data_IF_586806457444
#
_entry.id   IF_586806457444
#
_cell.length_a   1.000
_cell.length_b   1.000
_cell.length_c   1.000
_cell.angle_alpha   90.00
_cell.angle_beta   90.00
_cell.angle_gamma   90.00
#
_symmetry.space_group_name_H-M   'P 1'
#
loop_
_entity.id
_entity.type
_entity.pdbx_description
1 polymer ?
#
# COMPACT_ATOMS: atom_id res chain seq x y z
N UNK A 1 67.73 44.73 5.32
CA UNK A 1 68.76 44.53 6.23
C UNK A 1 68.16 42.55 6.69
N UNK A 2 69.20 41.29 6.53
CA UNK A 2 68.59 40.36 7.27
C UNK A 2 67.33 39.32 7.53
N UNK A 3 66.52 38.69 6.83
CA UNK A 3 67.06 37.36 6.47
C UNK A 3 67.50 36.44 7.44
N UNK A 4 66.63 35.66 7.77
CA UNK A 4 66.65 33.78 7.99
C UNK A 4 65.48 33.24 7.97
N UNK A 5 65.75 31.75 6.85
CA UNK A 5 66.51 30.48 7.16
C UNK A 5 66.41 30.25 8.72
N UNK A 6 66.26 28.90 8.72
CA UNK A 6 65.85 27.90 7.48
C UNK A 6 64.88 26.46 8.74
N UNK A 7 65.10 25.73 8.40
CA UNK A 7 65.09 24.40 7.45
C UNK A 7 63.88 22.99 6.86
N UNK A 8 64.30 22.15 6.28
CA UNK A 8 63.08 21.16 5.78
C UNK A 8 63.23 19.88 6.50
N UNK A 9 62.32 19.00 6.45
CA UNK A 9 62.32 17.36 6.29
C UNK A 9 61.01 17.12 5.70
N UNK A 10 61.16 15.62 4.82
CA UNK A 10 60.26 14.87 4.07
C UNK A 10 60.83 13.65 4.32
N UNK A 11 59.52 12.67 4.53
CA UNK A 11 59.71 11.26 4.21
C UNK A 11 58.76 10.93 3.20
N UNK A 12 58.96 9.92 2.57
CA UNK A 12 58.44 9.57 1.73
C UNK A 12 57.91 8.86 0.56
N UNK A 13 57.55 9.07 -0.80
CA UNK A 13 56.08 8.16 -1.64
C UNK A 13 56.63 6.72 -2.09
N UNK A 14 56.13 6.01 -1.72
CA UNK A 14 56.20 4.75 -2.45
C UNK A 14 55.33 4.00 -1.93
N UNK A 15 54.26 3.34 -2.86
CA UNK A 15 54.34 2.82 -4.18
C UNK A 15 54.36 1.06 -4.51
N UNK A 16 53.33 0.57 -4.71
CA UNK A 16 52.54 -0.79 -4.77
C UNK A 16 51.02 -0.82 -5.42
N UNK A 17 51.22 -1.05 -7.29
CA UNK A 17 49.76 -1.48 -7.21
C UNK A 17 49.55 -2.75 -7.45
N UNK A 18 48.31 -3.78 -7.09
CA UNK A 18 47.92 -4.26 -7.03
C UNK A 18 47.03 -4.71 -7.75
N UNK A 19 47.27 -5.35 -8.85
CA UNK A 19 46.20 -5.24 -10.22
C UNK A 19 45.80 -6.95 -9.44
N UNK A 20 44.42 -6.98 -8.92
CA UNK A 20 44.19 -8.49 -9.04
C UNK A 20 43.37 -9.28 -10.17
N UNK A 21 43.55 -9.94 -11.14
CA UNK A 21 43.07 -10.84 -12.05
C UNK A 21 41.72 -11.10 -12.01
N UNK A 22 40.93 -10.97 -13.38
CA UNK A 22 39.75 -11.52 -13.57
C UNK A 22 39.93 -13.05 -13.66
N UNK A 23 39.08 -13.28 -12.80
CA UNK A 23 39.26 -15.10 -13.11
C UNK A 23 37.77 -15.84 -13.70
N UNK A 24 37.87 -15.82 -14.47
CA UNK A 24 36.49 -16.83 -15.34
C UNK A 24 36.56 -17.95 -14.72
N UNK A 25 34.60 -18.06 -14.17
CA UNK A 25 34.74 -19.53 -13.88
C UNK A 25 33.88 -19.68 -14.94
N UNK A 26 34.32 -21.10 -15.42
CA UNK A 26 33.56 -21.59 -16.69
C UNK A 26 32.49 -22.04 -16.13
N UNK A 27 31.22 -21.93 -17.11
CA UNK A 27 29.80 -22.93 -17.16
C UNK A 27 30.64 -24.27 -17.50
N UNK A 28 30.16 -25.56 -16.45
CA UNK A 28 30.17 -26.95 -16.33
C UNK A 28 28.52 -27.51 -15.95
N UNK A 29 27.63 -27.21 -17.59
CA UNK A 29 26.92 -28.18 -17.84
C UNK A 29 26.80 -29.63 -17.31
N UNK A 30 25.93 -30.09 -16.11
CA UNK A 30 26.33 -31.47 -16.18
C UNK A 30 24.22 -31.74 -16.49
N UNK A 31 24.41 -32.51 -17.26
CA UNK A 31 23.30 -33.47 -17.30
C UNK A 31 23.52 -34.58 -17.14
N UNK A 32 22.34 -35.36 -16.75
CA UNK A 32 21.96 -37.12 -16.49
C UNK A 32 21.52 -37.21 -15.45
N UNK A 33 19.82 -37.41 -15.53
CA UNK A 33 19.29 -39.23 -15.88
C UNK A 33 19.73 -40.01 -14.67
N UNK A 34 18.94 -40.55 -15.12
CA UNK A 34 18.69 -41.85 -13.50
C UNK A 34 17.63 -41.13 -12.26
N UNK A 35 17.03 -42.26 -11.46
CA UNK A 35 16.43 -43.26 -12.40
C UNK A 35 15.19 -43.52 -11.37
N UNK A 36 13.78 -44.40 -12.16
CA UNK A 36 12.87 -44.81 -11.26
C UNK A 36 13.39 -45.84 -9.80
N UNK A 37 12.77 -45.73 -8.72
CA UNK A 37 12.86 -46.95 -8.08
C UNK A 37 11.67 -46.62 -6.75
N UNK A 38 10.07 -47.27 -7.09
CA UNK A 38 9.23 -47.19 -6.24
C UNK A 38 9.42 -48.38 -5.17
N UNK A 39 9.45 -48.22 -3.62
CA UNK A 39 9.25 -49.59 -3.14
C UNK A 39 8.09 -48.94 -2.05
N UNK A 40 6.87 -49.37 -2.50
CA UNK A 40 5.85 -49.59 -1.40
C UNK A 40 6.56 -50.58 -0.46
N UNK A 41 6.24 -50.16 0.95
CA UNK A 41 6.11 -50.94 2.36
C UNK A 41 4.74 -50.63 3.24
N UNK A 42 3.82 -51.68 2.74
CA UNK A 42 2.44 -51.91 3.51
C UNK A 42 3.04 -52.31 4.96
N UNK A 43 2.69 -52.19 6.12
CA UNK A 43 2.52 -53.02 7.55
C UNK A 43 1.36 -52.60 7.99
N UNK A 44 0.69 -53.64 7.62
CA UNK A 44 -0.41 -54.07 8.66
C UNK A 44 0.10 -54.38 9.87
N UNK A 45 -0.82 -53.95 11.00
CA UNK A 45 -0.73 -54.54 12.22
C UNK A 45 -2.00 -54.38 12.95
N UNK A 46 -2.92 -55.33 12.87
CA UNK A 46 -3.82 -55.75 13.53
C UNK A 46 -4.00 -56.75 14.60
N UNK A 47 -4.75 -56.34 15.41
CA UNK A 47 -5.41 -57.08 16.24
C UNK A 47 -5.93 -56.45 17.56
N UNK A 48 -7.22 -56.39 17.61
CA UNK A 48 -7.98 -57.44 18.70
C UNK A 48 -7.52 -57.06 20.01
N UNK A 49 -8.70 -56.74 21.21
CA UNK A 49 -10.01 -56.83 21.15
C UNK A 49 -10.29 -56.14 22.86
N UNK A 50 -11.47 -56.19 23.24
CA UNK A 50 -12.65 -56.28 22.83
C UNK A 50 -13.92 -55.59 24.15
N UNK A 51 -15.05 -55.61 24.32
CA UNK A 51 -15.78 -55.81 25.13
C UNK A 51 -16.57 -54.54 25.72
N UNK A 52 -17.61 -54.02 26.03
CA UNK A 52 -19.27 -55.13 25.93
C UNK A 52 -20.43 -54.25 26.29
N UNK A 53 -21.43 -54.44 25.54
CA UNK A 53 -22.82 -53.69 26.13
C UNK A 53 -24.00 -52.95 25.36
N UNK A 54 -24.53 -53.55 24.23
CA UNK A 54 -25.65 -53.93 24.92
C UNK A 54 -26.56 -52.82 25.05
N UNK A 55 -27.68 -52.78 23.83
CA UNK A 55 -27.92 -53.37 23.15
C UNK A 55 -29.41 -52.86 22.25
N UNK A 56 -30.17 -53.19 21.32
CA UNK A 56 -31.84 -53.44 20.99
C UNK A 56 -32.11 -52.05 20.61
N UNK A 57 -33.39 -51.94 19.79
CA UNK A 57 -33.90 -52.88 19.22
C UNK A 57 -34.55 -52.07 17.36
N UNK A 58 -34.62 -52.75 16.42
CA UNK A 58 -35.48 -52.64 14.84
C UNK A 58 -36.63 -51.26 15.52
N UNK A 59 -36.72 -50.75 14.17
CA UNK A 59 -38.23 -50.94 12.98
C UNK A 59 -37.09 -50.61 11.77
N UNK A 60 -37.65 -51.19 10.90
CA UNK A 60 -37.55 -50.96 9.13
C UNK A 60 -39.01 -51.05 8.91
N UNK A 61 -39.57 -50.17 7.94
CA UNK A 61 -40.60 -50.65 6.93
C UNK A 61 -40.85 -49.19 5.68
N UNK A 62 -41.15 -49.30 5.29
CA UNK A 62 -40.91 -48.59 3.89
C UNK A 62 -42.34 -47.59 3.38
N UNK A 63 -42.13 -47.28 2.08
CA UNK A 63 -43.15 -46.81 1.57
C UNK A 63 -44.27 -45.89 1.57
N UNK A 64 -44.21 -44.76 0.88
CA UNK A 64 -44.85 -43.57 -0.01
C UNK A 64 -46.42 -43.78 0.20
N UNK A 65 -47.54 -42.58 0.82
CA UNK A 65 -48.34 -42.11 0.18
C UNK A 65 -48.83 -40.66 0.36
N UNK A 66 -49.36 -40.28 -1.03
CA UNK A 66 -49.91 -39.06 -1.43
C UNK A 66 -50.59 -38.54 -0.23
N UNK A 67 -50.30 -37.03 0.63
CA UNK A 67 -51.43 -36.07 -0.32
C UNK A 67 -51.22 -34.61 0.35
N UNK A 68 -50.98 -33.32 -0.69
CA UNK A 68 -51.71 -32.34 -0.25
C UNK A 68 -51.80 -31.45 0.84
N UNK A 69 -50.82 -30.39 0.77
CA UNK A 69 -51.37 -29.36 2.01
C UNK A 69 -50.53 -28.06 0.71
N UNK A 70 -51.58 -27.13 0.29
CA UNK A 70 -51.73 -26.60 -0.44
C UNK A 70 -51.33 -25.04 -0.21
N UNK A 71 -50.12 -24.69 -0.42
CA UNK A 71 -49.41 -22.99 -0.19
C UNK A 71 -48.63 -22.15 -1.19
N UNK A 72 -49.71 -21.59 -1.96
CA UNK A 72 -49.63 -20.87 -3.17
C UNK A 72 -47.82 -19.91 -2.87
N UNK A 73 -47.11 -20.59 -3.75
CA UNK A 73 -46.11 -19.88 -4.45
C UNK A 73 -46.51 -19.33 -6.00
N UNK A 74 -47.22 -18.27 -5.98
CA UNK A 74 -47.60 -17.33 -6.88
C UNK A 74 -46.38 -17.13 -8.02
N UNK A 75 -45.69 -17.78 -8.72
CA UNK A 75 -44.89 -17.84 -9.51
C UNK A 75 -45.16 -16.82 -10.27
N UNK A 76 -44.99 -15.59 -10.54
CA UNK A 76 -44.91 -14.70 -11.70
C UNK A 76 -44.18 -15.44 -13.03
N UNK A 77 -45.09 -15.75 -13.70
CA UNK A 77 -44.39 -16.52 -15.39
C UNK A 77 -44.56 -15.08 -16.10
N UNK A 78 -43.47 -14.46 -16.00
CA UNK A 78 -43.20 -13.20 -17.17
C UNK A 78 -43.46 -14.09 -18.46
N UNK A 79 -44.53 -13.86 -18.84
CA UNK A 79 -45.37 -13.87 -20.50
C UNK A 79 -44.54 -12.25 -21.11
N UNK A 80 -43.45 -12.68 -22.01
CA UNK A 80 -43.08 -11.87 -22.69
C UNK A 80 -43.55 -11.79 -23.63
N UNK A 81 -44.61 -10.48 -24.09
CA UNK A 81 -45.25 -10.50 -25.58
C UNK A 81 -44.86 -9.94 -26.47
N UNK A 82 -43.88 -10.65 -27.03
CA UNK A 82 -42.71 -10.30 -28.73
C UNK A 82 -43.94 -9.33 -29.19
N UNK A 83 -43.68 -8.26 -28.90
CA UNK A 83 -44.16 -7.52 -30.16
C UNK A 83 -42.89 -7.48 -31.31
N UNK A 84 -44.00 -8.05 -32.35
CA UNK A 84 -43.59 -7.60 -33.65
C UNK A 84 -43.83 -6.40 -34.41
N UNK A 85 -42.66 -5.53 -34.20
CA UNK A 85 -42.15 -4.31 -34.89
C UNK A 85 -42.06 -5.00 -36.88
N UNK A 86 -43.09 -4.19 -37.72
CA UNK A 86 -43.33 -4.31 -39.01
C UNK A 86 -42.04 -3.15 -39.35
N UNK A 87 -40.88 -3.44 -40.54
CA UNK A 87 -40.81 -2.56 -41.67
C UNK A 87 -39.48 -1.44 -41.30
N UNK A 88 -38.33 -1.80 -41.77
CA UNK A 88 -37.16 -0.91 -41.93
C UNK A 88 -35.81 -2.11 -41.68
N UNK A 89 -35.44 -1.75 -43.43
CA UNK A 89 -34.43 -2.14 -43.90
C UNK A 89 -33.11 -1.91 -43.61
N UNK A 90 -32.61 -2.91 -42.50
CA UNK A 90 -31.08 -3.38 -42.36
C UNK A 90 -30.85 -4.49 -41.16
N UNK A 91 -30.65 -5.88 -41.62
CA UNK A 91 -30.62 -7.15 -40.18
C UNK A 91 -29.55 -6.83 -40.06
N UNK A 92 -29.23 -6.07 -38.72
CA UNK A 92 -28.17 -6.22 -37.38
C UNK A 92 -29.49 -6.38 -36.41
N UNK A 93 -28.61 -7.80 -35.41
CA UNK A 93 -29.82 -7.46 -33.80
C UNK A 93 -29.24 -6.81 -33.37
N UNK A 94 -29.89 -5.96 -32.20
CA UNK A 94 -29.85 -4.61 -31.63
C UNK A 94 -28.46 -5.03 -30.71
N UNK A 95 -27.62 -4.06 -31.47
CA UNK A 95 -26.51 -4.28 -31.08
C UNK A 95 -26.84 -3.80 -28.88
N UNK A 96 -26.30 -4.60 -28.40
CA UNK A 96 -26.27 -5.06 -26.25
C UNK A 96 -25.07 -3.53 -26.25
N UNK A 97 -26.18 -2.69 -25.63
CA UNK A 97 -25.89 -1.64 -24.56
C UNK A 97 -25.53 -2.11 -23.61
N UNK A 98 -24.39 -1.90 -23.24
CA UNK A 98 -24.12 -2.74 -21.39
C UNK A 98 -24.71 -1.78 -20.45
N UNK A 99 -24.83 -2.02 -19.44
CA UNK A 99 -25.86 -0.79 -18.89
C UNK A 99 -24.91 -0.36 -17.80
N UNK A 100 -25.12 0.92 -17.14
CA UNK A 100 -24.46 1.89 -16.57
C UNK A 100 -24.17 1.29 -15.29
N UNK A 101 -22.98 1.43 -14.54
CA UNK A 101 -22.92 0.98 -13.09
C UNK A 101 -24.02 1.66 -12.41
N UNK A 102 -24.29 0.77 -11.22
CA UNK A 102 -25.59 1.41 -10.75
C UNK A 102 -25.03 1.91 -9.31
N UNK A 103 -25.40 3.18 -9.37
CA UNK A 103 -24.97 4.24 -8.02
C UNK A 103 -25.64 3.59 -6.43
N UNK A 104 -25.38 2.76 -5.69
CA UNK A 104 -26.10 2.59 -4.69
C UNK A 104 -25.85 3.79 -3.97
N UNK A 105 -26.79 4.45 -3.12
CA UNK A 105 -26.68 5.04 -1.96
C UNK A 105 -27.70 4.45 -1.23
N UNK A 106 -27.28 4.49 0.27
CA UNK A 106 -28.07 3.97 1.59
C UNK A 106 -28.52 4.98 2.00
N UNK A 107 -29.52 5.49 1.47
CA UNK A 107 -30.58 6.44 2.49
C UNK A 107 -30.75 6.69 3.69
N UNK A 108 -30.64 5.11 4.82
CA UNK A 108 -30.37 4.63 5.65
C UNK A 108 -29.64 5.41 6.63
N UNK A 109 -28.16 5.33 5.61
CA UNK A 109 -27.19 5.81 6.59
C UNK A 109 -27.83 7.62 6.96
N UNK A 110 -27.34 7.69 8.20
CA UNK A 110 -28.43 8.95 8.70
C UNK A 110 -26.76 10.30 7.98
N UNK A 111 -27.04 11.04 7.44
CA UNK A 111 -26.09 12.32 6.96
C UNK A 111 -24.81 11.88 7.73
N UNK A 112 -24.32 10.88 6.37
CA UNK A 112 -22.86 11.02 7.13
C UNK A 112 -22.11 11.91 6.16
N UNK A 113 -21.18 12.41 6.98
CA UNK A 113 -21.15 14.16 6.68
C UNK A 113 -19.25 14.09 6.00
N UNK A 114 -20.30 14.54 4.87
CA UNK A 114 -19.31 14.56 4.14
C UNK A 114 -17.51 15.09 4.09
N UNK A 115 -16.81 14.54 4.41
CA UNK A 115 -15.51 14.36 4.74
C UNK A 115 -14.39 15.14 3.81
N UNK A 116 -13.99 16.57 4.14
CA UNK A 116 -13.18 17.60 3.97
C UNK A 116 -12.18 16.88 4.53
N UNK A 117 -11.40 16.63 3.20
CA UNK A 117 -9.83 16.33 3.12
C UNK A 117 -9.22 17.05 2.37
N UNK A 118 -8.14 17.80 3.42
CA UNK A 118 -7.43 19.13 2.91
C UNK A 118 -5.44 17.69 3.54
N UNK A 119 -4.75 18.03 1.99
CA UNK A 119 -3.59 17.25 1.75
C UNK A 119 -2.78 17.81 2.70
N UNK A 120 -1.63 17.25 2.89
CA UNK A 120 -0.72 17.69 4.18
C UNK A 120 0.06 18.47 3.59
N UNK A 121 0.56 18.72 2.39
CA UNK A 121 1.45 19.34 1.71
C UNK A 121 0.83 20.76 1.50
N UNK A 122 -0.38 21.20 1.94
CA UNK A 122 -1.02 22.66 1.82
C UNK A 122 -0.61 23.23 3.27
N UNK A 123 -0.38 22.35 4.00
CA UNK A 123 -0.08 22.93 5.43
C UNK A 123 1.36 23.48 5.56
N UNK A 124 1.93 24.53 5.77
CA UNK A 124 3.00 25.00 5.70
C UNK A 124 3.70 24.77 7.21
N UNK A 125 5.04 24.47 7.18
CA UNK A 125 5.81 24.20 8.52
C UNK A 125 6.18 25.55 9.19
N UNK A 126 6.22 25.06 10.55
CA UNK A 126 6.34 26.27 11.38
C UNK A 126 7.60 26.83 11.42
N UNK A 127 7.41 28.04 10.64
CA UNK A 127 8.71 29.21 10.11
C UNK A 127 8.03 30.31 10.21
N UNK A 128 9.38 31.39 9.75
CA UNK A 128 9.22 32.94 10.05
C UNK A 128 9.18 33.45 8.29
N UNK A 129 8.84 32.35 7.55
CA UNK A 129 8.60 33.00 6.11
C UNK A 129 7.71 33.64 5.58
N UNK A 130 7.49 34.94 5.09
CA UNK A 130 6.17 35.71 5.25
C UNK A 130 5.40 34.47 4.02
N UNK A 131 3.66 34.53 4.53
CA UNK A 131 3.05 34.42 4.29
C UNK A 131 2.55 33.99 2.63
N UNK A 132 2.67 35.37 2.50
CA UNK A 132 2.52 35.28 0.93
C UNK A 132 3.56 34.53 -0.15
N UNK A 133 4.56 34.05 0.12
CA UNK A 133 5.09 33.18 -0.47
C UNK A 133 4.13 31.68 -0.37
N UNK A 134 3.51 31.37 0.61
CA UNK A 134 2.45 30.58 0.73
C UNK A 134 1.53 30.39 -0.40
N UNK A 135 0.87 32.11 0.06
CA UNK A 135 0.06 32.25 -1.03
C UNK A 135 -0.03 31.95 -2.98
N UNK A 136 1.23 31.82 -3.08
CA UNK A 136 1.74 32.23 -4.85
C UNK A 136 1.50 30.51 -4.88
N UNK A 137 2.44 29.84 -3.68
CA UNK A 137 2.44 27.93 -3.90
C UNK A 137 1.53 27.96 -3.78
N UNK A 138 0.81 27.87 -3.49
CA UNK A 138 -0.89 27.23 -3.01
C UNK A 138 -1.52 27.25 -4.45
N UNK A 139 -1.45 28.46 -4.84
CA UNK A 139 -1.99 28.93 -6.32
C UNK A 139 -1.61 28.15 -7.80
N UNK A 140 0.01 28.17 -7.23
CA UNK A 140 0.54 27.20 -8.80
C UNK A 140 0.31 25.70 -8.30
N UNK A 141 -0.19 25.38 -6.91
CA UNK A 141 -0.29 24.07 -7.02
C UNK A 141 -1.80 23.52 -7.17
N UNK A 142 -2.89 24.70 -7.19
CA UNK A 142 -4.12 24.60 -7.76
C UNK A 142 -4.39 24.70 -9.14
N UNK A 143 -3.13 25.78 -9.54
CA UNK A 143 -3.09 25.35 -11.20
C UNK A 143 -2.84 24.33 -11.52
N UNK A 144 -1.97 23.48 -10.65
CA UNK A 144 -1.59 22.46 -11.68
C UNK A 144 -2.33 21.00 -11.29
N UNK A 145 -3.28 21.40 -9.78
CA UNK A 145 -4.44 20.06 -9.96
C UNK A 145 -5.79 20.13 -10.76
N UNK A 146 -5.72 21.40 -12.00
CA UNK A 146 -7.25 21.70 -12.19
C UNK A 146 -6.69 20.80 -13.50
N UNK A 147 -5.18 20.93 -13.70
CA UNK A 147 -4.63 19.92 -15.02
C UNK A 147 -4.29 18.30 -14.66
N UNK A 148 -3.99 18.12 -13.40
CA UNK A 148 -3.65 16.91 -13.42
C UNK A 148 -4.76 15.97 -12.11
N UNK A 149 -5.38 15.64 -12.17
CA UNK A 149 -6.26 14.79 -10.98
C UNK A 149 -5.18 13.71 -9.83
N UNK A 150 -5.12 15.13 -8.60
CA UNK A 150 -4.32 14.05 -7.27
C UNK A 150 -5.14 13.76 -6.38
N UNK A 151 -5.96 12.12 -6.58
CA UNK A 151 -6.67 12.19 -5.88
C UNK A 151 -6.40 12.00 -4.30
N UNK A 152 -6.65 11.52 -2.82
CA UNK A 152 -6.27 11.26 -1.57
C UNK A 152 -6.15 10.09 -1.51
N UNK A 153 -4.82 9.54 -1.11
CA UNK A 153 -3.90 8.36 -0.37
C UNK A 153 -3.42 9.10 1.13
N UNK A 154 -2.94 8.20 1.61
CA UNK A 154 -2.93 7.96 2.80
C UNK A 154 -0.61 7.01 3.11
N UNK A 155 -0.15 6.88 3.73
CA UNK A 155 0.95 5.94 4.19
C UNK A 155 0.12 4.70 4.44
N UNK A 156 0.46 3.70 3.59
CA UNK A 156 -0.23 2.74 3.06
C UNK A 156 -0.60 2.24 2.19
N UNK A 157 -1.48 3.29 1.20
CA UNK A 157 -2.42 3.43 0.85
C UNK A 157 -1.72 2.59 -0.80
N UNK A 158 -2.59 1.62 -1.61
CA UNK A 158 -1.74 1.16 -2.81
C UNK A 158 -1.88 2.55 -3.65
N UNK A 159 -1.25 2.47 -4.11
CA UNK A 159 -0.69 3.41 -5.73
C UNK A 159 -0.16 3.00 -7.16
N UNK A 160 -0.85 3.06 -8.36
CA UNK A 160 -0.08 2.89 -9.26
C UNK A 160 0.12 4.61 -9.75
N UNK A 161 1.80 4.79 -10.25
CA UNK A 161 1.77 6.14 -10.93
C UNK A 161 2.30 6.20 -12.22
N UNK A 162 2.01 6.61 -13.37
CA UNK A 162 2.08 6.48 -14.57
C UNK A 162 2.75 8.02 -14.95
N UNK A 163 4.20 7.59 -15.60
CA UNK A 163 5.18 8.82 -15.40
C UNK A 163 5.66 8.53 -16.61
N UNK A 164 5.98 9.94 -17.26
CA UNK A 164 6.62 10.09 -18.79
C UNK A 164 8.17 9.83 -18.52
N UNK A 165 8.68 9.07 -18.82
CA UNK A 165 9.86 8.48 -19.31
C UNK A 165 10.79 8.45 -20.93
N UNK A 166 11.72 9.80 -21.30
CA UNK A 166 11.78 9.39 -22.10
C UNK A 166 12.29 8.07 -22.83
N UNK A 167 13.06 7.47 -21.66
CA UNK A 167 14.24 5.90 -22.25
C UNK A 167 13.64 5.18 -22.16
N UNK A 168 12.57 4.64 -21.74
CA UNK A 168 11.05 3.40 -21.41
C UNK A 168 10.37 3.18 -22.72
N UNK A 169 10.94 1.93 -23.53
CA UNK A 169 10.05 1.67 -24.78
C UNK A 169 8.42 2.33 -25.49
N UNK A 170 7.93 2.86 -24.20
CA UNK A 170 6.81 3.23 -24.22
C UNK A 170 6.65 5.13 -24.16
N UNK A 171 7.51 5.58 -24.15
CA UNK A 171 7.95 6.89 -23.58
C UNK A 171 7.16 7.14 -22.02
N UNK A 172 6.45 6.50 -21.72
CA UNK A 172 5.77 5.87 -20.33
C UNK A 172 6.09 4.78 -19.35
N UNK A 173 6.00 5.24 -18.21
CA UNK A 173 6.24 4.15 -17.10
C UNK A 173 5.30 3.87 -16.11
N UNK A 174 4.59 3.18 -15.90
CA UNK A 174 4.00 2.60 -14.67
C UNK A 174 4.56 1.82 -13.71
N UNK A 175 4.20 2.23 -12.53
CA UNK A 175 5.03 1.37 -10.94
C UNK A 175 4.05 1.04 -10.56
N UNK A 176 3.76 0.69 -9.68
CA UNK A 176 2.74 0.12 -8.44
C UNK A 176 3.26 -0.09 -7.21
N UNK A 177 3.12 0.56 -6.06
CA UNK A 177 3.53 0.08 -4.68
C UNK A 177 2.52 0.89 -3.76
N UNK A 178 3.29 0.62 -2.58
CA UNK A 178 2.74 1.17 -1.24
C UNK A 178 3.46 2.39 -0.77
N UNK A 179 2.04 3.19 -0.43
CA UNK A 179 3.04 4.77 -0.41
C UNK A 179 3.65 4.27 1.33
N UNK A 180 5.51 4.46 1.24
CA UNK A 180 5.50 4.27 2.60
C UNK A 180 5.52 5.60 3.54
N UNK A 181 5.79 6.41 3.06
CA UNK A 181 6.15 7.99 3.31
C UNK A 181 5.35 9.26 2.33
N UNK A 182 4.99 10.20 2.60
CA UNK A 182 4.32 11.12 2.18
C UNK A 182 5.62 12.64 3.11
N UNK A 183 5.98 13.48 2.19
CA UNK A 183 7.50 14.12 3.03
C UNK A 183 7.08 15.49 2.25
N UNK A 184 7.58 16.56 2.38
CA UNK A 184 8.06 17.91 2.15
C UNK A 184 6.69 18.54 2.26
N UNK A 185 6.87 19.90 1.53
CA UNK A 185 5.69 20.81 1.62
C UNK A 185 5.40 21.39 0.43
N UNK A 186 4.09 22.40 0.29
CA UNK A 186 4.43 23.14 -1.11
C UNK A 186 4.45 22.40 -2.19
N UNK A 187 5.38 22.91 -3.53
CA UNK A 187 5.67 22.61 -4.92
C UNK A 187 6.43 21.25 -4.47
N UNK A 188 7.33 21.52 -3.80
CA UNK A 188 8.47 20.10 -3.53
C UNK A 188 7.76 19.00 -2.89
N UNK A 189 6.52 18.84 -2.42
CA UNK A 189 5.51 17.45 -1.97
C UNK A 189 6.20 16.23 -2.23
N UNK A 190 6.79 14.97 -2.11
CA UNK A 190 7.49 14.00 -2.25
C UNK A 190 5.91 12.66 -1.65
N UNK A 191 6.27 11.49 -2.10
CA UNK A 191 6.04 10.29 -1.90
C UNK A 191 6.46 9.58 -2.20
N UNK A 192 7.12 8.44 -1.33
CA UNK A 192 7.63 7.32 -1.72
C UNK A 192 6.84 5.86 -1.99
N UNK A 193 6.74 5.33 -3.58
CA UNK A 193 6.71 4.19 -3.30
C UNK A 193 7.31 2.35 -3.33
N UNK A 194 7.13 1.79 -2.45
CA UNK A 194 7.91 0.59 -2.44
C UNK A 194 7.44 -0.62 -2.80
N UNK A 195 7.64 -1.73 -3.76
CA UNK A 195 7.30 -2.77 -4.05
C UNK A 195 8.47 -3.97 -4.23
N UNK A 196 8.10 -5.24 -4.09
CA UNK A 196 9.22 -5.89 -4.21
C UNK A 196 8.95 -6.65 -5.54
N UNK A 197 9.57 -6.38 -6.50
CA UNK A 197 9.30 -6.99 -7.82
C UNK A 197 10.25 -7.98 -8.02
N UNK A 198 10.34 -9.54 -8.95
CA UNK A 198 11.28 -10.18 -8.69
C UNK A 198 12.24 -10.55 -7.98
N UNK A 199 11.58 -10.82 -6.63
CA UNK A 199 12.61 -10.74 -5.13
C UNK A 199 13.57 -9.27 -4.72
N UNK A 200 13.29 -8.12 -5.72
CA UNK A 200 14.07 -6.96 -5.82
C UNK A 200 13.21 -5.87 -4.64
N UNK A 201 13.43 -5.15 -3.79
CA UNK A 201 13.22 -4.01 -3.43
C UNK A 201 13.32 -2.77 -4.09
N UNK A 202 12.26 -2.38 -4.57
CA UNK A 202 12.65 -1.05 -5.73
C UNK A 202 11.64 0.00 -4.62
N UNK A 203 12.31 1.11 -4.93
CA UNK A 203 11.63 2.18 -3.99
C UNK A 203 11.69 3.42 -5.16
N UNK A 204 10.83 4.00 -5.40
CA UNK A 204 11.04 5.20 -6.29
C UNK A 204 10.44 6.45 -5.38
N UNK A 205 10.78 7.78 -5.40
CA UNK A 205 10.12 8.80 -4.69
C UNK A 205 9.72 9.82 -6.47
N UNK A 206 8.38 10.13 -5.97
CA UNK A 206 7.67 10.44 -6.97
C UNK A 206 7.07 12.17 -6.65
N UNK A 207 7.37 13.25 -7.00
CA UNK A 207 6.82 14.77 -6.61
C UNK A 207 5.71 15.01 -6.97
N UNK A 208 4.75 15.22 -6.11
CA UNK A 208 3.26 15.27 -6.41
C UNK A 208 2.81 16.38 -7.55
N UNK A 209 3.55 17.79 -7.81
CA UNK A 209 3.32 18.38 -9.05
C UNK A 209 4.38 18.23 -10.11
N UNK A 210 5.37 17.58 -10.05
CA UNK A 210 5.94 17.32 -11.36
C UNK A 210 5.43 17.36 -12.67
N UNK A 211 5.84 17.95 -13.56
CA UNK A 211 4.84 18.07 -15.15
C UNK A 211 5.28 15.78 -15.83
N UNK A 212 6.47 15.58 -15.39
CA UNK A 212 6.03 14.10 -15.72
C UNK A 212 5.17 13.08 -15.58
N UNK A 213 4.08 13.89 -14.57
CA UNK A 213 3.42 12.53 -14.08
C UNK A 213 1.96 13.24 -14.80
N UNK A 214 1.94 11.77 -15.48
CA UNK A 214 0.32 11.69 -16.50
C UNK A 214 -0.71 11.60 -15.08
N UNK A 215 -0.94 10.55 -14.22
CA UNK A 215 -1.88 10.18 -13.95
C UNK A 215 -1.20 9.18 -12.63
N UNK A 216 -2.21 9.43 -11.38
CA UNK A 216 -1.94 8.87 -10.14
C UNK A 216 -3.41 8.42 -9.78
N UNK A 217 -3.42 6.98 -9.91
CA UNK A 217 -4.18 6.02 -9.79
C UNK A 217 -4.12 5.65 -8.33
N UNK A 218 -5.32 5.52 -7.24
CA UNK A 218 -5.43 4.74 -6.44
C UNK A 218 -5.98 3.02 -6.64
N UNK A 219 -5.25 2.41 -6.19
CA UNK A 219 -5.53 1.34 -6.43
C UNK A 219 -6.08 0.22 -4.72
N UNK A 220 -6.14 0.53 -3.87
CA UNK A 220 -6.09 0.33 -2.59
C UNK A 220 -6.26 1.92 -1.42
N UNK A 221 -7.65 2.33 -0.95
CA UNK A 221 -7.42 3.20 -0.35
C UNK A 221 -6.95 3.07 1.07
N UNK A 222 -5.93 2.68 2.14
CA UNK A 222 -6.07 2.21 3.44
C UNK A 222 -4.87 3.01 3.89
N UNK A 223 -5.73 3.55 5.42
CA UNK A 223 -4.40 4.10 6.52
C UNK A 223 -4.24 3.01 7.48
N UNK A 224 -2.67 2.83 7.88
CA UNK A 224 -2.01 2.19 8.68
C UNK A 224 -2.27 2.87 10.07
N UNK A 225 -1.23 2.10 10.96
CA UNK A 225 -1.19 2.35 12.50
C UNK A 225 0.51 3.84 12.64
N UNK A 226 1.17 3.60 11.36
CA UNK A 226 2.26 4.29 11.66
C UNK A 226 1.80 5.72 10.59
N UNK A 227 2.16 6.97 10.45
CA UNK A 227 2.54 8.14 9.24
C UNK A 227 3.49 7.41 8.37
N UNK A 228 4.64 7.10 8.75
CA UNK A 228 5.90 6.52 8.45
C UNK A 228 6.15 4.84 8.05
N UNK A 229 6.37 4.44 7.30
CA UNK A 229 6.67 3.27 7.40
C UNK A 229 7.96 2.24 6.49
N UNK A 230 8.61 3.67 6.38
CA UNK A 230 10.44 3.37 6.73
C UNK A 230 10.88 1.81 6.78
N UNK A 231 10.07 1.28 7.88
CA UNK A 231 10.14 -0.27 8.39
C UNK A 231 10.36 -1.14 7.71
N UNK A 232 9.38 -1.00 6.77
CA UNK A 232 9.05 -2.42 5.42
C UNK A 232 10.46 -2.65 4.83
N UNK A 233 11.36 -1.60 5.06
CA UNK A 233 13.01 -2.50 4.51
C UNK A 233 13.66 -3.45 5.13
N UNK A 234 13.33 -3.59 6.25
CA UNK A 234 13.77 -4.06 7.10
C UNK A 234 12.69 -5.35 7.76
N UNK A 235 11.14 -5.67 6.82
CA UNK A 235 10.27 -6.08 7.39
C UNK A 235 11.25 -7.54 6.01
N UNK A 236 9.52 -8.84 6.25
CA UNK A 236 9.05 -9.70 5.62
C UNK A 236 8.51 -8.71 4.30
N UNK A 237 9.50 -9.80 2.70
CA UNK A 237 9.00 -9.21 1.78
C UNK A 237 7.79 -9.11 1.62
N UNK A 238 6.94 -10.24 1.88
CA UNK A 238 5.13 -10.54 1.88
C UNK A 238 4.32 -9.26 2.23
N UNK A 239 4.96 -8.47 3.26
CA UNK A 239 4.43 -7.18 3.69
C UNK A 239 4.37 -6.16 2.79
N UNK A 240 5.82 -6.00 1.73
CA UNK A 240 6.02 -4.97 0.82
C UNK A 240 5.42 -5.69 -0.97
N UNK A 241 5.38 -7.12 -1.08
CA UNK A 241 4.72 -7.30 -2.57
C UNK A 241 3.52 -6.97 -2.44
N UNK A 242 3.36 -5.97 -3.51
CA UNK A 242 2.27 -5.78 -4.76
C UNK A 242 2.09 -6.51 -5.71
N UNK A 243 1.35 -7.03 -6.62
CA UNK A 243 0.83 -7.52 -7.50
C UNK A 243 0.63 -6.11 -8.63
N UNK A 244 1.37 -5.92 -10.06
CA UNK A 244 1.14 -4.92 -10.18
C UNK A 244 -0.02 -4.99 -11.29
N UNK A 245 -0.33 -6.02 -11.67
CA UNK A 245 -1.78 -5.94 -12.49
C UNK A 245 -3.00 -5.69 -11.25
N UNK A 246 -3.09 -5.05 -10.40
CA UNK A 246 -3.57 -5.68 -9.25
C UNK A 246 -4.64 -4.20 -9.76
N UNK A 247 -6.54 -4.66 -9.72
CA UNK A 247 -7.14 -3.72 -9.93
C UNK A 247 -8.02 -2.75 -9.06
N UNK A 248 -8.20 -1.55 -9.22
CA UNK A 248 -8.64 -0.65 -8.02
C UNK A 248 -9.74 -1.47 -7.19
N UNK A 249 -9.55 -1.33 -6.10
CA UNK A 249 -10.90 -1.73 -4.77
C UNK A 249 -12.03 -0.28 -4.96
N UNK A 250 -13.53 -0.68 -4.87
CA UNK A 250 -14.01 0.04 -5.22
C UNK A 250 -14.18 1.03 -3.98
N UNK A 251 -13.62 2.62 -4.10
CA UNK A 251 -13.85 3.69 -2.85
C UNK A 251 -15.58 3.93 -2.45
N UNK A 252 -16.09 3.78 -1.25
CA UNK A 252 -17.03 4.64 -0.49
C UNK A 252 -16.98 5.73 -0.46
N UNK A 253 -17.88 6.78 -1.52
CA UNK A 253 -17.24 8.32 -1.08
C UNK A 253 -17.56 8.81 0.19
N UNK A 254 -18.77 7.83 1.02
CA UNK A 254 -19.23 8.34 1.93
C UNK A 254 -18.49 7.95 3.37
N UNK A 255 -17.88 7.06 3.30
CA UNK A 255 -17.30 6.59 4.91
C UNK A 255 -16.12 6.91 5.25
N UNK A 256 -15.67 7.06 6.68
CA UNK A 256 -14.04 6.87 7.21
C UNK A 256 -13.35 6.27 6.48
N UNK A 257 -12.22 6.37 5.92
CA UNK A 257 -10.70 6.03 6.10
C UNK A 257 -10.47 4.17 6.31
N UNK A 258 -10.71 2.94 5.75
CA UNK A 258 -9.84 1.95 6.64
C UNK A 258 -8.83 2.17 7.51
N UNK A 259 -8.74 1.81 8.68
CA UNK A 259 -7.48 1.84 9.07
C UNK A 259 -7.08 -0.07 8.94
N UNK A 260 -6.40 -0.01 8.76
CA UNK A 260 -5.19 -1.36 8.30
C UNK A 260 -4.65 -2.04 9.87
N UNK A 261 -4.91 -2.79 10.82
CA UNK A 261 -4.41 -2.93 12.06
C UNK A 261 -3.36 -3.93 11.91
N UNK A 262 -3.06 -4.15 10.79
CA UNK A 262 -1.76 -5.41 10.63
C UNK A 262 -0.57 -5.34 11.05
N UNK A 263 -0.08 -5.80 12.20
CA UNK A 263 1.04 -5.72 12.33
C UNK A 263 2.14 -6.89 11.86
N UNK A 264 3.45 -5.96 11.42
CA UNK A 264 4.91 -6.68 10.66
C UNK A 264 5.49 -7.06 11.61
N UNK A 265 5.68 -8.46 10.94
CA UNK A 265 6.94 -9.34 11.25
C UNK A 265 8.56 -8.29 10.63
N UNK A 266 9.50 -8.50 11.13
CA UNK A 266 10.86 -8.19 10.66
C UNK A 266 11.79 -8.99 10.62
N UNK A 267 12.69 -8.85 9.65
CA UNK A 267 13.76 -9.60 10.05
C UNK A 267 14.67 -9.90 11.13
N UNK A 268 15.47 -11.03 11.15
CA UNK A 268 16.62 -11.00 12.55
C UNK A 268 17.44 -9.86 11.96
N UNK A 269 17.86 -8.86 13.15
CA UNK A 269 19.02 -7.87 13.35
C UNK A 269 20.57 -7.98 12.35
N UNK A 270 21.02 -7.93 11.66
CA UNK A 270 20.88 -5.68 12.07
C UNK A 270 19.95 -5.54 10.97
N UNK A 271 19.13 -4.09 11.66
CA UNK A 271 18.16 -3.66 11.05
C UNK A 271 18.78 -2.16 10.65
N UNK A 272 18.19 -1.46 9.17
CA UNK A 272 18.47 0.08 8.46
C UNK A 272 18.66 0.93 9.94
N UNK A 273 17.54 1.14 10.55
CA UNK A 273 17.37 1.82 12.03
C UNK A 273 17.19 1.09 13.34
N UNK A 274 17.24 1.64 14.53
CA UNK A 274 17.01 1.30 15.60
C UNK A 274 15.55 1.38 15.78
N UNK A 275 14.35 0.75 15.42
CA UNK A 275 12.98 1.09 15.55
C UNK A 275 12.50 0.67 16.74
N UNK A 276 12.91 0.17 17.59
CA UNK A 276 12.78 -0.38 19.04
C UNK A 276 12.47 1.20 19.67
N UNK A 277 13.55 1.88 19.11
CA UNK A 277 13.47 3.11 20.19
C UNK A 277 11.89 4.29 20.42
N UNK A 278 11.41 4.58 21.46
CA UNK A 278 10.44 5.44 21.67
C UNK A 278 10.37 6.51 20.78
N UNK A 279 11.94 6.95 20.08
CA UNK A 279 11.89 8.07 19.74
C UNK A 279 10.99 8.32 18.31
N UNK A 280 10.88 6.99 17.86
CA UNK A 280 9.79 6.50 16.09
C UNK A 280 8.56 6.35 16.58
N UNK A 281 8.02 6.00 17.79
CA UNK A 281 6.79 6.02 17.94
C UNK A 281 6.08 5.34 17.09
N UNK A 282 6.41 3.73 16.87
CA UNK A 282 6.02 2.85 15.94
C UNK A 282 4.70 1.90 16.54
N UNK A 283 3.63 1.94 15.88
CA UNK A 283 2.83 0.58 16.44
C UNK A 283 3.11 -0.69 15.80
N UNK A 284 2.68 -0.30 14.23
CA UNK A 284 2.91 -1.51 13.27
C UNK A 284 3.73 -2.25 13.12
N UNK A 285 4.66 -2.54 13.97
CA UNK A 285 6.04 -3.91 13.94
C UNK A 285 5.54 -4.95 15.62
N UNK A 286 5.78 -6.00 15.83
CA UNK A 286 5.15 -7.16 16.74
C UNK A 286 6.72 -7.51 17.36
N UNK A 287 6.99 -6.45 17.72
CA UNK A 287 8.19 -6.59 18.80
C UNK A 287 8.26 -7.82 19.18
N UNK A 288 7.44 -8.67 20.23
CA UNK A 288 7.36 -9.86 20.94
C UNK A 288 7.71 -10.76 20.38
N UNK A 289 8.21 -11.04 18.78
CA UNK A 289 8.69 -12.21 17.95
C UNK A 289 10.04 -12.02 17.58
N UNK A 290 10.67 -10.29 17.62
CA UNK A 290 11.67 -9.53 17.36
C UNK A 290 12.91 -9.35 18.43
N UNK A 291 12.38 -9.38 19.44
CA UNK A 291 13.17 -8.74 20.85
C UNK A 291 12.95 -9.61 21.81
N UNK A 292 13.74 -9.53 22.87
CA UNK A 292 13.13 -10.14 24.28
C UNK A 292 13.07 -9.11 25.31
N UNK A 293 12.80 -9.69 26.41
CA UNK A 293 12.14 -7.97 26.80
C UNK A 293 13.27 -7.34 27.52
N UNK A 294 13.80 -7.89 27.95
CA UNK A 294 15.62 -7.03 28.53
C UNK A 294 15.42 -6.18 27.27
N UNK A 295 15.79 -6.33 25.91
CA UNK A 295 16.09 -5.08 24.75
C UNK A 295 15.14 -4.54 24.72
N UNK A 296 13.93 -4.67 24.73
CA UNK A 296 12.79 -3.55 24.92
C UNK A 296 13.17 -2.60 26.64
N UNK A 297 13.03 -3.37 27.50
CA UNK A 297 13.98 -2.44 28.84
C UNK A 297 14.91 -1.19 28.05
N UNK A 298 15.44 -2.00 27.94
CA UNK A 298 17.15 -1.44 27.16
C UNK A 298 16.63 0.15 26.12
N UNK A 299 15.70 0.00 25.55
CA UNK A 299 15.36 0.61 24.49
C UNK A 299 14.47 1.68 25.23
N UNK A 300 13.81 1.71 25.88
CA UNK A 300 12.78 2.00 26.94
C UNK A 300 13.60 3.44 27.86
N UNK A 301 15.20 3.25 27.78
CA UNK A 301 16.40 3.56 28.50
C UNK A 301 16.64 5.32 27.65
N UNK A 302 15.94 5.01 26.49
CA UNK A 302 15.92 6.64 25.53
C UNK A 302 14.80 6.85 25.54
N UNK A 303 13.32 6.83 26.27
CA UNK A 303 11.92 7.87 26.39
C UNK A 303 12.50 8.66 27.03
N UNK A 304 11.90 10.05 26.22
CA UNK A 304 11.50 11.30 27.01
C UNK A 304 10.11 11.74 26.98
N UNK A 305 9.82 11.16 28.34
CA UNK A 305 8.49 11.58 28.26
C UNK A 305 7.48 12.63 28.35
N UNK A 306 8.64 13.73 28.86
CA UNK A 306 8.53 15.27 28.98
C UNK A 306 7.80 15.53 27.40
N UNK A 307 8.41 14.94 26.49
CA UNK A 307 7.82 15.53 24.98
C UNK A 307 6.71 15.42 24.75
N UNK A 308 5.88 14.28 25.02
CA UNK A 308 4.13 14.58 25.39
C UNK A 308 3.41 15.36 25.73
N UNK A 309 3.90 16.18 26.77
CA UNK A 309 3.88 17.32 27.18
C UNK A 309 4.28 18.54 27.45
N UNK A 310 4.95 18.56 25.88
CA UNK A 310 5.80 19.78 25.54
C UNK A 310 4.64 20.62 24.47
N UNK A 311 3.46 21.36 25.44
CA UNK A 311 2.74 22.44 24.50
C UNK A 311 3.61 23.33 23.86
N UNK A 312 4.74 23.90 23.70
CA UNK A 312 5.50 24.49 23.22
C UNK A 312 5.63 24.47 21.84
N UNK A 313 6.00 22.89 21.52
CA UNK A 313 6.30 22.36 20.58
C UNK A 313 5.26 22.17 20.23
N UNK A 314 3.97 21.55 19.73
CA UNK A 314 2.80 21.74 19.49
C UNK A 314 2.42 22.69 18.02
N UNK A 315 1.73 22.96 17.42
CA UNK A 315 2.06 23.48 16.50
C UNK A 315 0.05 23.45 15.85
N UNK A 316 -0.17 24.29 16.26
CA UNK A 316 -1.68 24.58 15.74
C UNK A 316 -2.11 25.14 14.62
N UNK A 317 -2.68 24.20 13.42
CA UNK A 317 -3.32 24.81 12.36
C UNK A 317 -4.57 24.79 12.18
N UNK A 318 -5.37 24.56 13.29
CA UNK A 318 -6.86 24.41 12.99
C UNK A 318 -7.28 26.10 11.86
N UNK A 319 -7.01 27.15 12.88
CA UNK A 319 -6.95 28.30 11.68
C UNK A 319 -6.04 28.79 10.73
N UNK A 320 -5.19 28.17 10.30
CA UNK A 320 -4.43 27.88 8.90
C UNK A 320 -5.57 26.87 8.08
N UNK A 321 -6.14 26.00 8.14
CA UNK A 321 -6.22 25.06 7.64
C UNK A 321 -7.56 25.32 7.28
N UNK A 322 -8.58 26.09 8.24
CA UNK A 322 -9.69 26.56 7.61
C UNK A 322 -9.39 27.45 6.60
N UNK A 323 -8.82 29.05 6.89
CA UNK A 323 -8.15 29.69 5.86
C UNK A 323 -7.71 28.77 4.41
N UNK A 324 -6.93 27.50 4.78
CA UNK A 324 -6.16 27.20 3.39
C UNK A 324 -7.34 26.17 2.90
N UNK A 325 -8.58 26.34 3.03
CA UNK A 325 -9.72 24.93 2.74
C UNK A 325 -10.60 26.19 1.88
N UNK A 326 -11.02 26.98 2.57
CA UNK A 326 -11.56 28.17 2.14
C UNK A 326 -11.15 28.85 0.62
N UNK A 327 -10.09 28.99 0.73
CA UNK A 327 -8.66 29.41 -0.71
C UNK A 327 -8.88 28.62 -1.40
N UNK A 328 -8.55 27.23 -1.18
CA UNK A 328 -8.62 26.00 -2.31
C UNK A 328 -10.25 25.77 -2.85
N UNK A 329 -11.26 25.89 -2.06
CA UNK A 329 -12.60 25.39 -2.56
C UNK A 329 -12.48 26.95 -3.22
N UNK A 330 -12.15 28.09 -3.18
CA UNK A 330 -12.75 29.30 -4.06
C UNK A 330 -12.01 29.61 -5.11
N UNK A 331 -10.31 28.73 -4.80
CA UNK A 331 -9.73 28.82 -6.30
C UNK A 331 -10.26 27.53 -7.27
N UNK A 332 -10.54 26.14 -6.47
CA UNK A 332 -10.99 25.53 -7.79
C UNK A 332 -12.38 25.82 -8.25
N UNK A 333 -13.34 26.57 -7.77
CA UNK A 333 -14.28 26.86 -8.37
C UNK A 333 -14.13 28.04 -9.05
N UNK A 334 -13.69 28.63 -9.86
CA UNK A 334 -12.75 29.57 -10.38
C UNK A 334 -12.36 28.90 -11.86
#
# INVERSE_FOLDING_TARGET
MSSCQTDRTVPPSCGRWATLRLGQIAFQRHFDRHGFRSTCACVCGRSDMAACGKGLDKFMFSLRLLRNLQLQNERFLSTSVCRLAVGGSSEQPPKFTPPSKPVIVDKTQTVASTRSHLSPEFIPPRQRTNPFKFYIERKDMIRRRKVLNIPEFYAGSILAVTMADPNASGKMNRFVGICIQRGGHGLGATFVLRNIIDNQGVEICYELYSPRIQQIEVLKLEKRLDDNLMYLRDALPEYCTVDPDMKPEPISPTGEVPVNKLKVRMRPKPWSKRWERPKFNIQGIRFDRSLTPEQMEHAQKWAQPWREYDMLKEYDTSKLEEQILSEVQREMSK
#
